data_IF_023784582231
#
_entry.id   IF_023784582231
#
_cell.length_a   1.000
_cell.length_b   1.000
_cell.length_c   1.000
_cell.angle_alpha   90.00
_cell.angle_beta   90.00
_cell.angle_gamma   90.00
#
_symmetry.space_group_name_H-M   'P 1'
#
loop_
_entity.id
_entity.type
_entity.pdbx_description
1 polymer ?
#
# COMPACT_ATOMS: atom_id res chain seq x y z
N UNK A 1 10.36 4.08 3.07
CA UNK A 1 9.99 2.72 3.73
C UNK A 1 9.91 1.81 2.13
N UNK A 2 10.83 1.01 1.70
CA UNK A 2 10.48 0.20 0.22
C UNK A 2 10.53 -1.19 0.43
N UNK A 3 9.82 -1.85 0.36
CA UNK A 3 9.43 -3.53 0.66
C UNK A 3 9.11 -4.15 -0.59
N UNK A 4 9.15 -5.24 -0.88
CA UNK A 4 8.56 -6.04 -2.13
C UNK A 4 8.27 -7.60 -1.16
N UNK A 5 6.74 -7.70 -1.84
CA UNK A 5 5.86 -9.34 -1.48
C UNK A 5 5.27 -9.72 -2.63
N UNK A 6 4.82 -11.01 -2.66
CA UNK A 6 3.96 -11.82 -3.92
C UNK A 6 2.62 -11.47 -3.32
N UNK A 7 1.68 -11.11 -4.01
CA UNK A 7 0.20 -11.02 -4.04
C UNK A 7 -0.38 -12.41 -4.47
N UNK A 8 -1.73 -12.26 -4.38
CA UNK A 8 -2.64 -13.58 -4.80
C UNK A 8 -3.29 -13.38 -6.00
N UNK A 9 -3.59 -11.92 -6.25
CA UNK A 9 -4.24 -11.56 -7.72
C UNK A 9 -3.67 -11.48 -8.54
N UNK A 10 -4.11 -11.91 -9.82
CA UNK A 10 -3.04 -11.56 -11.22
C UNK A 10 -3.44 -10.14 -11.96
N UNK A 11 -2.68 -9.66 -12.72
CA UNK A 11 -2.55 -8.16 -12.95
C UNK A 11 -3.28 -7.82 -14.26
N UNK A 12 -4.33 -9.29 -14.69
CA UNK A 12 -5.64 -8.66 -15.30
C UNK A 12 -6.69 -8.45 -14.56
N UNK A 13 -6.69 -9.22 -13.42
CA UNK A 13 -7.75 -8.84 -12.32
C UNK A 13 -7.80 -7.75 -11.92
N UNK A 14 -6.58 -7.57 -11.51
CA UNK A 14 -6.17 -5.80 -10.76
C UNK A 14 -6.23 -4.84 -12.24
N UNK A 15 -5.94 -5.25 -13.34
CA UNK A 15 -6.55 -3.81 -14.44
C UNK A 15 -7.93 -3.64 -14.19
N UNK A 16 -8.81 -5.18 -14.39
CA UNK A 16 -10.20 -5.04 -14.23
C UNK A 16 -10.74 -4.29 -12.90
N UNK A 17 -10.29 -4.27 -12.10
CA UNK A 17 -10.83 -3.80 -10.40
C UNK A 17 -10.53 -2.15 -10.99
N UNK A 18 -9.54 -2.06 -11.46
CA UNK A 18 -8.41 -0.61 -11.62
C UNK A 18 -10.18 0.02 -12.69
N UNK A 19 -10.00 -0.15 -13.64
CA UNK A 19 -11.18 0.11 -14.68
C UNK A 19 -12.38 -0.12 -14.48
N UNK A 20 -12.94 -0.89 -13.55
CA UNK A 20 -14.34 -0.81 -13.16
C UNK A 20 -14.61 -1.38 -11.74
N UNK A 21 -14.79 -0.61 -11.09
CA UNK A 21 -14.98 -0.86 -9.33
C UNK A 21 -15.80 0.05 -9.01
N UNK A 22 -16.73 -0.22 -7.63
CA UNK A 22 -17.89 0.40 -7.24
C UNK A 22 -16.92 1.19 -6.20
N UNK A 23 -15.46 0.85 -5.86
CA UNK A 23 -15.16 2.00 -4.87
C UNK A 23 -14.88 3.25 -5.17
N UNK A 24 -14.36 3.38 -6.29
CA UNK A 24 -13.84 4.75 -7.03
C UNK A 24 -15.07 4.92 -8.35
N UNK A 25 -14.68 6.25 -9.11
CA UNK A 25 -14.72 6.75 -10.49
C UNK A 25 -13.64 6.62 -11.46
N UNK A 26 -13.61 5.86 -12.59
CA UNK A 26 -12.11 5.75 -12.92
C UNK A 26 -12.47 6.60 -14.21
N UNK A 27 -11.47 7.75 -14.47
CA UNK A 27 -11.10 7.91 -15.65
C UNK A 27 -10.01 8.12 -16.39
N UNK A 28 -9.94 7.88 -17.76
CA UNK A 28 -9.23 6.99 -18.66
C UNK A 28 -8.99 8.83 -19.00
N UNK A 29 -7.41 9.22 -18.65
CA UNK A 29 -6.62 10.13 -19.65
C UNK A 29 -6.05 10.11 -20.77
N UNK A 30 -5.13 8.74 -20.55
CA UNK A 30 -4.19 8.88 -21.59
C UNK A 30 -5.05 6.81 -22.33
N UNK A 31 -4.60 6.99 -23.82
CA UNK A 31 -4.23 5.66 -23.60
C UNK A 31 -3.61 5.85 -25.67
N UNK A 32 -2.45 5.33 -25.31
CA UNK A 32 -1.39 5.59 -26.21
C UNK A 32 -0.44 4.60 -26.35
N UNK A 33 0.06 3.85 -27.04
CA UNK A 33 1.06 3.17 -27.58
C UNK A 33 1.39 1.99 -26.32
N UNK A 34 0.49 1.65 -25.72
CA UNK A 34 0.37 0.20 -24.53
C UNK A 34 0.71 0.82 -23.09
N UNK A 35 0.36 2.16 -23.12
CA UNK A 35 0.53 2.57 -22.04
C UNK A 35 -1.26 3.25 -21.59
N UNK A 36 -1.39 3.04 -20.58
CA UNK A 36 -2.83 3.85 -20.61
C UNK A 36 -2.70 4.65 -18.57
N UNK A 37 -2.97 5.80 -19.13
CA UNK A 37 -2.80 6.66 -17.63
C UNK A 37 -3.94 6.71 -17.43
N UNK A 38 -4.65 6.49 -16.34
CA UNK A 38 -5.42 6.34 -15.58
C UNK A 38 -5.85 6.79 -14.38
N UNK A 39 -6.97 7.62 -14.10
CA UNK A 39 -6.98 8.60 -12.39
C UNK A 39 -8.53 8.27 -12.18
N UNK A 40 -7.93 7.14 -10.84
CA UNK A 40 -9.05 6.92 -10.00
C UNK A 40 -9.80 8.23 -8.81
N UNK A 41 -10.57 8.16 -8.57
CA UNK A 41 -10.81 9.20 -7.59
C UNK A 41 -12.44 8.64 -6.52
N UNK A 42 -12.03 9.42 -5.76
CA UNK A 42 -13.35 8.87 -4.61
C UNK A 42 -14.22 9.61 -4.86
N UNK A 43 -15.47 8.77 -4.67
CA UNK A 43 -16.88 9.56 -5.16
C UNK A 43 -17.61 10.17 -3.35
N UNK A 44 -17.23 10.34 -2.53
CA UNK A 44 -17.10 11.20 -1.46
C UNK A 44 -16.58 12.35 -0.62
N UNK A 45 -14.98 12.28 -1.36
CA UNK A 45 -13.71 13.12 -1.05
C UNK A 45 -13.56 13.54 -2.35
N UNK A 46 -12.58 14.71 -1.97
CA UNK A 46 -11.93 15.19 -3.41
C UNK A 46 -10.48 14.75 -3.18
N UNK A 47 -9.94 13.58 -3.53
CA UNK A 47 -8.96 12.26 -3.48
C UNK A 47 -8.87 11.20 -4.89
N UNK A 48 -7.73 11.67 -5.07
CA UNK A 48 -7.47 11.58 -6.25
C UNK A 48 -6.17 10.33 -6.41
N UNK A 49 -6.11 9.24 -6.84
CA UNK A 49 -4.78 8.64 -7.24
C UNK A 49 -4.72 8.24 -8.78
N UNK A 50 -3.52 8.38 -9.07
CA UNK A 50 -2.89 8.27 -10.72
C UNK A 50 -2.71 6.97 -10.77
N UNK A 51 -2.84 6.38 -11.47
CA UNK A 51 -2.33 4.86 -12.28
C UNK A 51 -2.32 4.55 -13.66
N UNK A 52 -0.76 3.71 -13.56
CA UNK A 52 -0.14 3.64 -15.03
C UNK A 52 -0.26 2.43 -15.34
N UNK A 53 -1.06 1.77 -16.37
CA UNK A 53 -0.88 0.84 -16.59
C UNK A 53 -0.09 0.83 -17.63
N UNK A 54 0.15 -0.97 -17.78
CA UNK A 54 1.41 -1.45 -18.93
C UNK A 54 1.15 -2.61 -18.84
N UNK A 55 1.56 -3.31 -20.22
CA UNK A 55 1.25 -4.71 -20.52
C UNK A 55 1.40 -5.71 -19.49
N UNK A 56 3.03 -5.50 -18.45
CA UNK A 56 2.96 -6.27 -17.57
C UNK A 56 3.58 -5.77 -16.39
N UNK A 57 2.84 -4.67 -15.91
CA UNK A 57 3.12 -3.72 -14.69
C UNK A 57 2.06 -2.59 -14.88
N UNK A 58 1.80 -2.39 -13.65
CA UNK A 58 0.97 -1.07 -13.15
C UNK A 58 1.01 -0.29 -11.94
N UNK A 59 1.53 0.47 -12.19
CA UNK A 59 2.08 2.01 -11.62
C UNK A 59 0.95 2.31 -10.42
N UNK A 60 0.64 2.84 -8.84
CA UNK A 60 -0.36 3.35 -8.63
C UNK A 60 0.29 4.39 -7.58
N UNK A 61 0.14 5.80 -8.01
CA UNK A 61 0.72 6.88 -7.01
C UNK A 61 -0.79 7.29 -6.50
N UNK A 62 -0.55 6.93 -4.98
CA UNK A 62 -1.85 7.51 -3.66
C UNK A 62 -1.76 8.75 -3.36
N UNK A 63 -2.72 9.35 -3.65
CA UNK A 63 -3.48 10.38 -3.03
C UNK A 63 -2.74 10.92 -1.96
N UNK A 64 -2.62 12.33 -1.93
CA UNK A 64 -2.09 13.33 -1.04
C UNK A 64 -0.40 12.70 -1.03
N UNK A 65 0.12 11.83 -0.01
CA UNK A 65 1.33 11.66 0.19
C UNK A 65 2.19 10.93 -1.35
N UNK A 66 1.47 10.80 -1.96
CA UNK A 66 2.79 10.35 -3.77
C UNK A 66 3.11 9.04 -3.14
N UNK A 67 2.87 8.35 -2.34
CA UNK A 67 3.08 6.42 -1.90
C UNK A 67 3.01 5.98 -3.03
N UNK A 68 3.65 5.37 -3.44
CA UNK A 68 3.95 4.27 -4.93
C UNK A 68 3.69 2.77 -4.61
N UNK A 69 2.67 2.43 -5.13
CA UNK A 69 2.64 0.79 -5.18
C UNK A 69 3.08 0.49 -6.96
N UNK A 70 4.00 -0.69 -7.05
CA UNK A 70 4.06 -1.33 -8.10
C UNK A 70 4.30 -2.74 -8.14
N UNK A 71 3.22 -2.92 -9.26
CA UNK A 71 2.37 -4.28 -9.85
C UNK A 71 3.17 -4.64 -10.74
N UNK A 72 3.85 -5.88 -11.08
CA UNK A 72 4.19 -6.02 -11.91
C UNK A 72 4.41 -7.92 -12.11
N UNK A 73 4.44 -8.41 -13.05
CA UNK A 73 4.36 -9.60 -13.13
C UNK A 73 6.40 -10.03 -13.33
N UNK A 74 6.35 -11.28 -12.24
CA UNK A 74 7.87 -11.76 -12.50
C UNK A 74 7.67 -13.58 -12.47
N UNK A 75 7.90 -14.21 -13.56
CA UNK A 75 6.83 -15.72 -14.22
C UNK A 75 5.43 -15.63 -14.25
N UNK A 76 5.19 -16.66 -13.02
CA UNK A 76 3.63 -16.61 -13.25
C UNK A 76 3.33 -15.72 -11.80
N UNK A 77 3.65 -14.95 -11.47
CA UNK A 77 3.44 -14.79 -9.67
C UNK A 77 2.99 -13.47 -10.24
N UNK A 78 2.64 -12.22 -9.50
CA UNK A 78 2.37 -10.92 -9.56
C UNK A 78 3.53 -10.26 -7.97
N UNK A 79 4.20 -9.27 -8.32
CA UNK A 79 4.51 -8.83 -7.44
C UNK A 79 4.57 -7.45 -6.92
N UNK A 80 4.27 -6.93 -5.67
CA UNK A 80 3.98 -5.60 -5.26
C UNK A 80 5.49 -5.09 -4.31
N UNK A 81 5.46 -4.18 -5.28
CA UNK A 81 6.78 -2.88 -4.14
C UNK A 81 6.17 -1.92 -3.93
N UNK A 82 6.14 -1.66 -2.66
CA UNK A 82 5.66 -0.37 -2.17
C UNK A 82 6.84 0.22 -1.58
N UNK A 83 6.97 1.58 -1.84
CA UNK A 83 7.47 2.71 -1.38
C UNK A 83 6.78 4.04 -0.81
N UNK A 84 6.54 3.84 0.55
CA UNK A 84 6.01 5.19 0.90
C UNK A 84 6.87 5.05 2.54
N UNK A 85 5.46 5.56 3.61
CA UNK A 85 5.61 5.69 4.78
C UNK A 85 4.70 4.22 5.48
N UNK A 86 5.62 3.25 6.59
CA UNK A 86 5.50 2.57 6.90
C UNK A 86 3.81 2.03 7.07
N UNK A 87 2.93 3.48 8.12
CA UNK A 87 1.82 3.33 8.22
C UNK A 87 0.86 3.24 7.17
N UNK A 88 1.32 3.57 5.87
CA UNK A 88 0.75 3.86 4.65
C UNK A 88 0.49 2.91 3.89
N UNK A 89 1.21 1.85 4.49
CA UNK A 89 0.97 0.43 3.44
C UNK A 89 -0.03 -0.21 3.78
N UNK A 90 -0.89 -0.56 2.43
CA UNK A 90 -2.00 -1.41 2.69
C UNK A 90 -3.31 -0.74 2.93
N UNK A 91 -2.93 0.50 3.55
CA UNK A 91 -3.71 1.31 4.16
C UNK A 91 -4.85 2.31 3.44
N UNK A 92 -4.65 2.54 1.98
CA UNK A 92 -5.33 3.09 1.24
C UNK A 92 -6.41 3.03 0.36
N UNK A 93 -7.57 4.06 0.60
CA UNK A 93 -8.82 4.10 0.50
C UNK A 93 -8.99 3.60 -1.34
N UNK A 94 -8.37 4.28 -1.99
CA UNK A 94 -7.70 4.09 -3.44
C UNK A 94 -6.74 3.46 -4.25
N UNK A 95 -6.97 2.21 -3.86
CA UNK A 95 -6.27 0.93 -3.87
C UNK A 95 -6.74 -0.36 -4.63
N UNK A 96 -6.31 -0.68 -5.50
CA UNK A 96 -7.28 -2.31 -5.94
C UNK A 96 -6.87 -3.52 -4.39
N UNK A 97 -7.46 -4.53 -5.00
CA UNK A 97 -7.51 -5.35 -4.03
C UNK A 97 -5.69 -5.95 -4.48
N UNK A 98 -4.86 -5.95 -3.05
CA UNK A 98 -3.95 -6.33 -3.05
C UNK A 98 -3.67 -6.99 -1.32
N UNK A 99 -3.67 -8.44 -1.99
CA UNK A 99 -3.41 -9.54 -0.71
C UNK A 99 -2.43 -10.44 -0.95
N UNK A 100 -1.31 -10.18 0.10
CA UNK A 100 0.02 -10.65 0.31
C UNK A 100 -0.32 -12.02 0.21
N UNK A 101 0.28 -13.17 -0.36
CA UNK A 101 0.35 -14.61 -0.75
C UNK A 101 0.58 -15.11 0.90
N UNK A 102 1.85 -14.21 0.84
CA UNK A 102 2.40 -14.75 2.79
C UNK A 102 2.46 -13.83 3.56
N UNK A 103 2.90 -14.29 4.65
CA UNK A 103 2.73 -13.18 5.84
C UNK A 103 3.82 -12.00 5.90
N UNK A 104 3.09 -10.73 5.74
CA UNK A 104 3.80 -9.35 4.97
C UNK A 104 5.07 -9.38 6.23
N UNK A 105 4.98 -9.75 7.36
CA UNK A 105 5.97 -9.59 8.22
C UNK A 105 6.73 -10.32 7.97
N UNK A 106 7.11 -11.09 7.33
CA UNK A 106 8.55 -11.69 6.60
C UNK A 106 8.67 -11.45 5.21
N UNK A 107 8.38 -10.47 4.71
CA UNK A 107 8.61 -9.55 3.59
C UNK A 107 9.89 -8.71 3.93
N UNK A 108 10.89 -8.75 3.21
CA UNK A 108 11.91 -8.22 2.99
C UNK A 108 11.83 -6.88 2.22
N UNK A 109 12.25 -5.52 3.52
CA UNK A 109 12.62 -4.15 3.43
C UNK A 109 13.80 -3.98 2.98
N UNK A 110 13.48 -3.66 1.53
CA UNK A 110 14.94 -3.60 0.89
C UNK A 110 15.45 -2.17 0.93
N UNK A 111 14.71 -1.23 1.85
CA UNK A 111 15.24 0.22 1.88
C UNK A 111 14.72 1.21 2.77
N UNK A 112 14.84 1.73 4.17
CA UNK A 112 14.44 2.56 4.73
C UNK A 112 15.24 3.43 5.19
N UNK A 113 14.47 4.77 6.18
CA UNK A 113 15.16 5.70 6.58
C UNK A 113 15.83 5.36 8.06
N UNK A 114 15.30 3.82 8.76
CA UNK A 114 15.88 3.24 9.76
C UNK A 114 17.31 2.95 9.46
N UNK A 115 17.38 1.95 8.49
CA UNK A 115 18.45 1.16 8.18
C UNK A 115 19.31 1.45 7.13
N UNK A 116 18.92 2.25 6.17
CA UNK A 116 19.50 2.79 5.13
C UNK A 116 19.53 1.86 4.05
N UNK A 117 20.01 1.43 3.24
CA UNK A 117 20.04 0.01 2.42
C UNK A 117 20.34 -1.39 3.09
N UNK A 118 20.19 -1.15 4.37
CA UNK A 118 20.85 -2.93 4.92
C UNK A 118 19.03 -2.99 4.73
N UNK A 119 18.94 -4.42 4.24
CA UNK A 119 17.79 -5.34 4.09
C UNK A 119 17.26 -6.41 5.31
N UNK A 120 16.41 -5.66 6.03
CA UNK A 120 15.64 -6.87 7.28
C UNK A 120 14.26 -6.82 6.63
N UNK A 121 13.71 -7.79 7.87
CA UNK A 121 12.14 -8.23 7.75
C UNK A 121 11.34 -7.04 8.62
N UNK A 122 10.09 -6.81 7.40
CA UNK A 122 9.19 -5.59 8.37
C UNK A 122 8.92 -5.89 9.98
N UNK A 123 8.77 -7.04 9.98
CA UNK A 123 8.60 -7.79 11.59
C UNK A 123 9.89 -6.61 12.47
N UNK A 124 11.05 -6.52 12.11
CA UNK A 124 12.80 -6.68 13.22
C UNK A 124 11.84 -4.50 12.66
N UNK A 125 11.95 -4.31 11.71
CA UNK A 125 11.51 -2.90 11.17
C UNK A 125 10.55 -2.60 11.94
N UNK A 126 9.38 -3.32 12.15
CA UNK A 126 8.17 -2.57 13.08
C UNK A 126 8.51 -2.36 14.82
N UNK A 127 9.23 -3.10 15.17
CA UNK A 127 9.61 -3.58 16.03
C UNK A 127 10.77 -2.74 16.74
N UNK A 128 11.55 -1.89 15.54
CA UNK A 128 12.68 -0.58 16.20
C UNK A 128 11.89 0.68 16.05
N UNK A 129 11.08 0.47 14.90
CA UNK A 129 9.96 1.67 14.95
C UNK A 129 9.10 1.93 16.39
N UNK A 130 8.48 1.00 16.56
CA UNK A 130 8.21 1.20 18.21
C UNK A 130 8.70 1.72 19.06
N UNK A 131 10.15 1.00 19.13
CA UNK A 131 10.96 1.16 20.18
C UNK A 131 11.60 2.90 20.16
N UNK A 132 11.75 3.16 18.57
CA UNK A 132 12.36 4.51 18.26
C UNK A 132 11.13 5.69 18.87
N UNK A 133 9.40 5.46 18.91
CA UNK A 133 8.47 5.99 19.35
C UNK A 133 8.21 6.11 20.73
N UNK A 134 8.80 5.01 21.59
CA UNK A 134 9.25 5.15 22.74
C UNK A 134 9.99 6.14 23.37
N UNK A 135 10.87 5.54 22.87
CA UNK A 135 12.37 6.39 23.23
C UNK A 135 12.18 7.99 23.27
N UNK A 136 11.18 8.37 22.00
CA UNK A 136 11.28 9.81 22.13
C UNK A 136 10.21 9.98 22.84
N UNK A 137 9.18 9.62 22.79
CA UNK A 137 8.50 10.34 24.09
C UNK A 137 9.08 10.41 25.70
N UNK A 138 9.53 9.35 25.72
CA UNK A 138 10.27 9.28 27.02
C UNK A 138 11.37 10.69 27.31
N UNK A 139 12.16 10.55 26.40
CA UNK A 139 13.23 11.67 26.62
C UNK A 139 13.04 13.25 25.97
N UNK A 140 12.14 13.57 25.60
CA UNK A 140 11.81 14.51 24.60
C UNK A 140 10.20 15.45 24.62
N UNK A 141 9.44 14.90 25.78
CA UNK A 141 8.53 15.09 25.99
C UNK A 141 6.76 15.55 24.68
N UNK A 142 8.08 15.01 23.48
CA UNK A 142 6.95 15.22 22.23
C UNK A 142 5.85 14.21 22.68
N UNK A 143 4.68 15.26 22.85
CA UNK A 143 3.26 14.76 22.66
C UNK A 143 2.81 14.84 21.42
N UNK A 144 3.66 15.61 20.51
CA UNK A 144 3.50 15.58 18.91
C UNK A 144 3.19 14.16 18.65
N UNK A 145 2.02 13.85 18.41
CA UNK A 145 1.36 12.79 17.61
C UNK A 145 1.83 13.03 15.95
N UNK A 146 3.05 12.48 15.43
CA UNK A 146 3.54 12.75 14.55
C UNK A 146 2.92 12.37 13.20
N UNK A 147 1.26 13.18 12.97
CA UNK A 147 0.20 12.99 12.45
C UNK A 147 -0.11 14.41 12.54
N UNK A 148 0.22 14.73 10.82
CA UNK A 148 -0.27 16.29 10.44
C UNK A 148 -1.51 15.98 10.47
N UNK A 149 -2.79 17.81 10.77
CA UNK A 149 -3.88 17.39 10.83
C UNK A 149 -4.64 16.78 9.79
N UNK A 150 -4.16 16.25 8.55
CA UNK A 150 -4.20 15.56 7.28
C UNK A 150 -4.28 14.18 7.67
N UNK A 151 -3.02 13.43 8.65
CA UNK A 151 -2.94 12.40 8.64
C UNK A 151 -4.20 11.07 9.36
N UNK A 152 -4.81 10.24 9.23
CA UNK A 152 -6.30 9.71 9.50
C UNK A 152 -6.04 9.24 10.80
N UNK A 153 -6.89 9.15 11.40
CA UNK A 153 -6.97 9.22 12.88
C UNK A 153 -6.83 7.69 13.49
N UNK A 154 -5.84 7.71 14.48
CA UNK A 154 -5.21 7.19 15.47
C UNK A 154 -5.55 5.33 15.72
N UNK A 155 -6.67 4.90 15.06
CA UNK A 155 -7.18 3.64 15.55
C UNK A 155 -6.63 2.23 15.10
N UNK A 156 -6.23 2.67 14.30
CA UNK A 156 -5.46 1.13 13.30
C UNK A 156 -4.12 0.73 13.89
N UNK A 157 -2.99 2.02 14.39
CA UNK A 157 -1.80 1.61 14.17
C UNK A 157 -1.03 0.75 15.34
N UNK A 158 -1.49 0.68 16.46
CA UNK A 158 -1.06 0.03 17.73
C UNK A 158 -0.88 -1.75 17.64
N UNK A 159 -2.70 -1.83 16.94
CA UNK A 159 -3.24 -3.44 17.03
C UNK A 159 -1.91 -3.42 15.29
N UNK A 160 -1.20 -4.38 15.12
CA UNK A 160 -0.30 -4.91 14.82
C UNK A 160 -1.05 -4.90 13.11
N UNK A 161 -0.43 -4.72 12.12
CA UNK A 161 -0.48 -5.52 10.90
C UNK A 161 -0.32 -6.95 11.46
N UNK A 162 -1.73 -7.53 11.63
CA UNK A 162 -2.03 -8.57 12.26
C UNK A 162 -0.76 -9.48 11.94
N UNK A 163 -0.50 -10.40 12.90
CA UNK A 163 0.26 -11.32 12.70
C UNK A 163 -0.02 -12.41 11.44
N UNK A 164 -1.31 -11.95 11.02
CA UNK A 164 -2.40 -12.92 9.98
C UNK A 164 -2.95 -11.58 9.28
N UNK A 165 -2.53 -11.09 8.42
CA UNK A 165 -3.72 -10.31 7.40
C UNK A 165 -3.07 -10.78 6.71
N UNK A 166 -4.50 -12.00 6.88
CA UNK A 166 -4.98 -12.66 5.74
C UNK A 166 -6.44 -12.29 5.28
N UNK A 167 -6.33 -11.06 3.69
CA UNK A 167 -7.43 -10.27 3.92
C UNK A 167 -8.86 -11.12 3.81
N UNK A 168 -9.98 -10.49 4.50
CA UNK A 168 -11.27 -11.24 4.63
C UNK A 168 -11.62 -11.53 2.77
N UNK A 169 -11.47 -13.03 2.79
CA UNK A 169 -11.81 -13.84 1.90
C UNK A 169 -13.50 -13.18 1.45
N UNK A 170 -14.12 -12.73 0.75
CA UNK A 170 -15.23 -12.26 0.40
C UNK A 170 -16.26 -13.02 0.29
N UNK A 171 -16.82 -13.41 1.90
CA UNK A 171 -17.95 -14.26 1.98
C UNK A 171 -19.21 -13.94 1.33
N UNK A 172 -19.53 -15.21 0.73
CA UNK A 172 -20.98 -15.19 -0.36
C UNK A 172 -21.64 -14.72 0.79
N UNK A 173 -22.19 -13.51 0.10
CA UNK A 173 -24.19 -13.17 0.69
C UNK A 173 -25.01 -13.89 -0.42
N UNK A 174 -25.15 -15.59 -0.40
CA UNK A 174 -26.15 -15.94 -0.93
C UNK A 174 -27.70 -15.26 0.28
N UNK A 175 -28.32 -14.62 0.28
CA UNK A 175 -30.03 -14.61 0.46
C UNK A 175 -30.61 -13.61 -0.31
#
# INVERSE_FOLDING_TARGET
MRIQFEIKEKLPDIIGEILNSEKWMTLIKEDISGRKLVVIRDQAFDSEATVEIYSREVTIKTAWSRYTYRLFVLGDCVWCEYNGAYRGLLEQKLLPSITPKESLLDSEVLDSSLYGHEKKKLREYAEDNLKLKKFRRENFNENRTGVAPFDHPKKVYDEFIKEDYIAPSSKENNK
#
